data_IF_384334551817
#
_entry.id   IF_384334551817
#
_cell.length_a   1.000
_cell.length_b   1.000
_cell.length_c   1.000
_cell.angle_alpha   90.00
_cell.angle_beta   90.00
_cell.angle_gamma   90.00
#
_symmetry.space_group_name_H-M   'P 1'
#
loop_
_entity.id
_entity.type
_entity.pdbx_description
1 polymer ?
#
# COMPACT_ATOMS: atom_id res chain seq x y z
N UNK A 1 4.54 9.16 31.35
CA UNK A 1 3.40 10.13 30.55
C UNK A 1 4.55 10.73 29.29
N UNK A 2 5.16 10.84 28.00
CA UNK A 2 5.78 10.97 26.90
C UNK A 2 4.54 12.39 26.59
N UNK A 3 5.25 13.05 26.88
CA UNK A 3 4.88 14.77 26.53
C UNK A 3 4.47 14.94 25.07
N UNK A 4 3.30 14.95 24.43
CA UNK A 4 2.66 15.42 23.51
C UNK A 4 3.99 16.63 22.48
N UNK A 5 4.27 16.27 21.46
CA UNK A 5 5.23 17.19 21.26
C UNK A 5 4.11 17.79 20.34
N UNK A 6 3.63 19.64 20.58
CA UNK A 6 2.64 20.26 20.11
C UNK A 6 3.49 20.61 18.66
N UNK A 7 2.93 19.86 17.47
CA UNK A 7 3.19 20.07 16.22
C UNK A 7 2.33 21.72 16.24
N UNK A 8 3.23 23.03 15.37
CA UNK A 8 2.29 23.98 15.63
C UNK A 8 1.37 23.53 14.11
N UNK A 9 0.47 24.06 14.48
CA UNK A 9 -0.65 23.83 13.51
C UNK A 9 -0.64 24.81 12.92
N UNK A 10 -0.59 25.05 11.14
CA UNK A 10 -0.24 26.33 10.12
C UNK A 10 -1.68 26.61 10.60
N UNK A 11 -1.86 27.90 9.86
CA UNK A 11 -3.40 28.66 10.13
C UNK A 11 -3.98 27.56 9.38
N UNK A 12 -4.69 27.16 8.64
CA UNK A 12 -5.51 26.28 7.47
C UNK A 12 -5.93 24.92 8.35
N UNK A 13 -5.08 24.30 9.43
CA UNK A 13 -5.00 23.38 10.15
C UNK A 13 -5.56 23.73 11.47
N UNK A 14 -5.62 24.65 12.22
CA UNK A 14 -6.27 25.50 13.10
C UNK A 14 -7.67 25.61 12.90
N UNK A 15 -7.74 25.99 11.52
CA UNK A 15 -9.36 26.67 10.98
C UNK A 15 -9.81 24.63 11.19
N UNK A 16 -9.44 23.96 10.49
CA UNK A 16 -10.11 22.56 10.57
C UNK A 16 -10.08 22.45 11.73
N UNK A 17 -9.34 22.26 12.69
CA UNK A 17 -9.99 21.84 14.18
C UNK A 17 -10.88 22.25 14.82
N UNK A 18 -10.53 23.61 15.06
CA UNK A 18 -11.82 25.15 14.97
C UNK A 18 -13.48 24.46 14.45
N UNK A 19 -13.48 23.94 13.48
CA UNK A 19 -14.79 23.77 12.68
C UNK A 19 -15.24 22.58 12.69
N UNK A 20 -14.19 21.61 13.02
CA UNK A 20 -14.49 20.30 13.63
C UNK A 20 -15.25 20.23 15.03
N UNK A 21 -14.41 20.92 16.45
CA UNK A 21 -14.94 20.91 17.43
C UNK A 21 -15.98 21.94 17.60
N UNK A 22 -16.45 22.95 16.86
CA UNK A 22 -17.97 23.68 16.62
C UNK A 22 -19.08 22.78 15.90
N UNK A 23 -18.96 21.61 15.72
CA UNK A 23 -19.28 20.70 14.92
C UNK A 23 -19.84 21.11 13.15
N UNK A 24 -19.21 22.38 12.97
CA UNK A 24 -20.02 23.07 11.85
C UNK A 24 -19.35 22.01 10.40
N UNK A 25 -19.89 21.29 10.10
CA UNK A 25 -19.66 19.75 8.82
C UNK A 25 -20.28 20.56 7.90
N UNK A 26 -19.02 21.45 6.52
CA UNK A 26 -19.90 21.98 5.41
C UNK A 26 -20.16 20.92 5.00
N UNK A 27 -21.58 21.16 3.91
CA UNK A 27 -21.34 20.09 2.90
C UNK A 27 -20.13 20.23 1.36
N UNK A 28 -19.58 18.69 1.49
CA UNK A 28 -18.78 18.72 0.30
C UNK A 28 -19.27 18.78 -0.81
N UNK A 29 -20.06 20.02 -1.42
CA UNK A 29 -20.68 19.68 -3.04
C UNK A 29 -20.21 18.73 -3.97
N UNK A 30 -19.25 18.58 -4.12
CA UNK A 30 -18.51 17.58 -4.89
C UNK A 30 -17.94 15.92 -3.83
N UNK A 31 -18.78 15.80 -2.78
CA UNK A 31 -18.53 14.43 -2.20
C UNK A 31 -18.71 13.55 -3.33
N UNK A 32 -19.81 13.11 -3.89
CA UNK A 32 -20.11 12.10 -4.78
C UNK A 32 -19.09 12.01 -5.68
N UNK A 33 -18.51 13.04 -6.13
CA UNK A 33 -17.33 13.06 -7.23
C UNK A 33 -15.78 12.17 -6.55
N UNK A 34 -15.63 13.05 -5.54
CA UNK A 34 -14.55 12.38 -4.78
C UNK A 34 -14.82 11.41 -4.46
N UNK A 35 -15.69 10.64 -3.43
CA UNK A 35 -16.10 9.15 -3.50
C UNK A 35 -15.72 8.68 -4.79
N UNK A 36 -16.49 9.21 -5.94
CA UNK A 36 -16.24 8.12 -6.84
C UNK A 36 -14.71 8.34 -7.72
N UNK A 37 -13.95 9.28 -7.19
CA UNK A 37 -12.51 9.19 -7.57
C UNK A 37 -11.78 8.42 -6.90
N UNK A 38 -12.18 8.23 -5.52
CA UNK A 38 -11.52 7.13 -4.53
C UNK A 38 -12.01 5.72 -5.13
N UNK A 39 -13.41 5.95 -5.46
CA UNK A 39 -13.76 4.41 -5.46
C UNK A 39 -12.80 3.73 -6.60
N UNK A 40 -12.53 4.34 -7.96
CA UNK A 40 -12.03 4.09 -9.40
C UNK A 40 -10.21 3.93 -8.50
N UNK A 41 -9.67 4.67 -8.03
CA UNK A 41 -8.42 4.81 -7.52
C UNK A 41 -8.52 3.36 -6.75
N UNK A 42 -9.00 2.79 -5.60
CA UNK A 42 -9.20 2.26 -4.98
C UNK A 42 -9.35 0.59 -5.99
N UNK A 43 -10.34 0.59 -6.61
CA UNK A 43 -10.08 -0.53 -8.20
C UNK A 43 -9.39 -0.90 -8.80
N UNK A 44 -8.69 0.39 -9.15
CA UNK A 44 -7.43 0.32 -9.52
C UNK A 44 -6.02 -0.03 -9.12
N UNK A 45 -6.00 0.16 -7.89
CA UNK A 45 -4.95 -0.62 -7.03
C UNK A 45 -5.29 -1.82 -6.65
N UNK A 46 -6.39 -2.29 -6.67
CA UNK A 46 -6.41 -3.78 -6.41
C UNK A 46 -6.51 -4.36 -7.63
N UNK A 47 -6.79 -3.86 -8.41
CA UNK A 47 -6.10 -4.57 -9.96
C UNK A 47 -4.91 -4.91 -9.96
N UNK A 48 -4.25 -3.63 -10.30
CA UNK A 48 -2.84 -3.68 -10.25
C UNK A 48 -1.94 -4.62 -8.88
N UNK A 49 -2.49 -5.02 -7.46
CA UNK A 49 -1.89 -5.80 -6.62
C UNK A 49 -2.52 -7.39 -7.35
N UNK A 50 -4.03 -7.53 -7.61
CA UNK A 50 -4.15 -8.84 -8.13
C UNK A 50 -2.88 -9.62 -9.49
N UNK A 51 -3.17 -8.39 -9.89
CA UNK A 51 -2.21 -9.20 -11.39
C UNK A 51 -0.69 -9.27 -11.33
N UNK A 52 -0.33 -8.40 -9.43
CA UNK A 52 0.87 -8.60 -9.26
C UNK A 52 1.00 -9.73 -8.36
N UNK A 53 -0.09 -10.34 -7.71
CA UNK A 53 -0.12 -11.18 -7.14
C UNK A 53 -0.26 -12.38 -7.96
N UNK A 54 -0.38 -13.07 -8.92
CA UNK A 54 -0.52 -13.95 -9.88
C UNK A 54 0.45 -14.43 -10.05
N UNK A 55 2.09 -13.46 -9.57
CA UNK A 55 2.69 -13.30 -10.39
C UNK A 55 4.19 -14.15 -9.02
N UNK A 56 3.50 -14.48 -7.39
CA UNK A 56 4.34 -14.58 -6.72
C UNK A 56 3.78 -16.25 -6.26
N UNK A 57 5.04 -17.06 -6.55
CA UNK A 57 5.16 -18.55 -6.06
C UNK A 57 6.11 -18.64 -4.75
N UNK A 58 5.53 -18.84 -3.87
CA UNK A 58 6.27 -19.79 -2.31
C UNK A 58 6.52 -20.77 -2.75
N UNK A 59 7.59 -21.68 -2.47
CA UNK A 59 8.36 -22.63 -2.61
C UNK A 59 9.38 -22.89 -1.30
N UNK A 60 8.94 -24.07 -0.48
CA UNK A 60 9.61 -24.69 0.41
C UNK A 60 10.19 -25.75 0.12
N UNK A 61 11.65 -25.92 0.60
CA UNK A 61 12.79 -26.16 0.47
C UNK A 61 13.12 -27.45 1.55
N UNK A 62 13.37 -28.47 2.10
CA UNK A 62 13.57 -29.23 2.82
C UNK A 62 14.99 -29.21 3.27
N UNK A 63 15.94 -28.69 2.20
CA UNK A 63 17.39 -28.83 2.58
C UNK A 63 18.22 -27.11 1.90
N UNK A 64 19.26 -26.79 2.46
CA UNK A 64 19.70 -25.79 1.59
C UNK A 64 20.31 -25.94 0.41
N UNK A 65 20.81 -27.07 0.08
CA UNK A 65 21.53 -27.58 -1.30
C UNK A 65 20.20 -27.72 -2.04
N UNK A 66 18.81 -28.68 -1.65
CA UNK A 66 17.81 -28.15 -3.05
C UNK A 66 17.05 -26.72 -3.17
N UNK A 67 16.86 -25.77 -2.30
CA UNK A 67 16.89 -23.98 -2.17
C UNK A 67 17.94 -24.25 -3.52
N UNK A 68 19.65 -23.99 -2.84
CA UNK A 68 20.43 -23.17 -4.11
C UNK A 68 20.27 -23.51 -5.68
N UNK A 69 20.16 -25.13 -5.44
CA UNK A 69 19.94 -25.71 -6.95
C UNK A 69 18.55 -25.04 -7.63
N UNK A 70 17.60 -25.63 -7.02
CA UNK A 70 16.47 -24.82 -7.24
C UNK A 70 16.37 -23.11 -8.10
N UNK A 71 16.77 -22.05 -7.41
CA UNK A 71 17.27 -21.26 -7.29
C UNK A 71 18.05 -21.21 -8.56
N UNK A 72 18.88 -21.44 -8.89
CA UNK A 72 19.76 -21.62 -10.49
C UNK A 72 19.39 -22.38 -11.20
N UNK A 73 18.66 -23.39 -11.19
CA UNK A 73 17.51 -23.22 -12.41
C UNK A 73 16.72 -22.63 -12.66
N UNK A 74 16.18 -22.41 -11.82
CA UNK A 74 15.04 -21.06 -11.99
C UNK A 74 15.68 -19.91 -12.74
N UNK A 75 16.51 -19.22 -12.28
CA UNK A 75 17.39 -17.82 -12.87
C UNK A 75 17.96 -18.59 -14.22
N UNK A 76 18.29 -19.55 -14.48
CA UNK A 76 18.99 -20.04 -15.98
C UNK A 76 17.44 -20.13 -17.02
N UNK A 77 16.09 -20.39 -16.49
CA UNK A 77 15.35 -20.48 -17.07
C UNK A 77 14.49 -19.24 -17.41
N UNK A 78 14.84 -18.78 -16.14
CA UNK A 78 13.56 -17.33 -16.78
C UNK A 78 14.39 -15.92 -16.88
N UNK A 79 15.58 -16.34 -16.21
CA UNK A 79 16.33 -15.37 -16.06
C UNK A 79 16.10 -13.70 -15.65
N UNK A 80 16.15 -12.73 -16.19
CA UNK A 80 15.65 -11.51 -15.80
C UNK A 80 13.92 -11.41 -15.71
N UNK A 81 13.18 -12.30 -16.07
CA UNK A 81 12.07 -12.45 -15.77
C UNK A 81 11.57 -12.74 -14.50
N UNK A 82 12.33 -13.17 -13.49
CA UNK A 82 12.15 -13.88 -12.40
C UNK A 82 12.85 -12.85 -10.97
N UNK A 83 12.38 -12.62 -10.28
CA UNK A 83 12.63 -11.94 -9.14
C UNK A 83 12.44 -12.98 -7.95
N UNK A 84 13.91 -13.40 -7.29
CA UNK A 84 13.64 -14.28 -6.32
C UNK A 84 13.78 -13.25 -5.04
N UNK A 85 12.48 -13.66 -3.86
CA UNK A 85 12.90 -12.72 -2.65
C UNK A 85 12.29 -13.57 -1.27
N UNK A 86 13.67 -13.72 -0.29
CA UNK A 86 13.63 -14.65 0.27
C UNK A 86 12.91 -14.12 1.61
N UNK A 87 12.23 -15.13 2.13
CA UNK A 87 11.07 -14.76 3.55
C UNK A 87 12.43 -14.31 4.94
#
# INVERSE_FOLDING_TARGET
MKSKERYELDNYEKWIEDEIEKGNFVPIENFDEVKRALERAAKKKLKELEEKKLSTVTIEFSSPELKEKAIQLLKEHFGKNLKVMEA
#
